data_IF_046206371832
#
_entry.id   IF_046206371832
#
_cell.length_a   1.000
_cell.length_b   1.000
_cell.length_c   1.000
_cell.angle_alpha   90.00
_cell.angle_beta   90.00
_cell.angle_gamma   90.00
#
_symmetry.space_group_name_H-M   'P 1'
#
loop_
_entity.id
_entity.type
_entity.pdbx_description
1 polymer ?
#
# COMPACT_ATOMS: atom_id res chain seq x y z
N UNK A 1 -38.76 41.28 -0.96
CA UNK A 1 -37.99 40.28 -1.58
C UNK A 1 -38.70 38.96 -0.66
N UNK A 2 -39.23 37.91 -0.83
CA UNK A 2 -40.07 37.36 -0.72
C UNK A 2 -39.15 35.89 0.26
N UNK A 3 -39.93 35.66 1.11
CA UNK A 3 -39.30 34.48 2.04
C UNK A 3 -39.09 33.05 1.48
N UNK A 4 -39.69 32.66 0.26
CA UNK A 4 -39.56 31.98 -1.07
C UNK A 4 -38.10 31.83 -1.55
N UNK A 5 -37.28 32.99 -1.90
CA UNK A 5 -35.89 32.84 -2.47
C UNK A 5 -35.19 32.72 -1.32
N UNK A 6 -35.01 32.93 0.22
CA UNK A 6 -34.32 32.43 1.29
C UNK A 6 -34.27 31.11 1.26
N UNK A 7 -35.73 30.51 1.39
CA UNK A 7 -35.11 29.30 1.19
C UNK A 7 -34.89 28.39 -0.09
N UNK A 8 -35.28 28.50 -0.77
CA UNK A 8 -34.56 28.29 -1.83
C UNK A 8 -32.86 28.67 -1.78
N UNK A 9 -32.21 29.23 -1.68
CA UNK A 9 -30.91 29.01 -1.10
C UNK A 9 -30.35 28.38 -0.24
N UNK A 10 -31.28 28.41 0.92
CA UNK A 10 -30.60 27.71 2.16
C UNK A 10 -30.71 25.67 1.62
N UNK A 11 -31.95 25.42 0.72
CA UNK A 11 -32.14 24.33 0.43
C UNK A 11 -30.70 23.92 -0.80
N UNK A 12 -30.44 25.01 -1.67
CA UNK A 12 -29.42 24.65 -2.66
C UNK A 12 -27.77 24.12 -1.77
N UNK A 13 -27.71 25.22 -1.15
CA UNK A 13 -26.66 25.19 -0.04
C UNK A 13 -26.40 23.98 0.95
N UNK A 14 -27.51 23.24 1.30
CA UNK A 14 -27.48 22.29 2.05
C UNK A 14 -27.66 20.93 1.45
N UNK A 15 -28.21 20.67 -0.27
CA UNK A 15 -27.98 19.63 -1.52
C UNK A 15 -26.88 19.93 -1.62
N UNK A 16 -25.57 21.12 -1.87
CA UNK A 16 -24.10 21.28 -1.88
C UNK A 16 -23.37 20.58 -0.65
N UNK A 17 -23.84 21.17 0.57
CA UNK A 17 -23.04 20.14 1.44
C UNK A 17 -23.64 18.91 2.00
N UNK A 18 -24.23 17.83 1.12
CA UNK A 18 -24.76 16.53 0.93
C UNK A 18 -24.32 15.78 0.27
N UNK A 19 -23.67 16.41 -0.87
CA UNK A 19 -23.08 16.12 -1.88
C UNK A 19 -21.61 16.14 -1.78
N UNK A 20 -20.65 16.60 -0.72
CA UNK A 20 -20.06 16.32 -0.53
C UNK A 20 -19.69 14.73 -0.36
N UNK A 21 -19.10 14.55 -2.06
CA UNK A 21 -18.67 13.22 -2.22
C UNK A 21 -17.68 12.86 -2.05
N UNK A 22 -17.43 12.49 -0.63
CA UNK A 22 -15.63 12.23 0.35
C UNK A 22 -15.33 11.30 -1.40
N UNK A 23 -14.06 12.05 -1.58
CA UNK A 23 -13.43 11.24 -2.77
C UNK A 23 -12.83 10.37 -2.19
N UNK A 24 -13.56 9.47 -2.66
CA UNK A 24 -12.90 7.62 -2.36
C UNK A 24 -11.67 7.81 -2.83
N UNK A 25 -10.73 7.48 -2.19
CA UNK A 25 -9.41 7.36 -2.19
C UNK A 25 -8.58 6.11 -2.25
N UNK A 26 -7.85 6.00 -3.29
CA UNK A 26 -7.67 4.13 -3.60
C UNK A 26 -5.81 4.71 -2.92
N UNK A 27 -5.80 3.56 -1.87
CA UNK A 27 -4.57 3.06 -1.34
C UNK A 27 -3.93 2.08 -2.20
N UNK A 28 -2.65 2.57 -3.04
CA UNK A 28 -1.43 1.85 -3.66
C UNK A 28 -0.47 1.31 -2.68
N UNK A 29 -0.84 0.49 -2.58
CA UNK A 29 0.48 -0.32 -1.56
C UNK A 29 1.70 -1.18 -2.52
N UNK A 30 2.79 -0.66 -2.20
CA UNK A 30 3.99 -0.96 -2.86
C UNK A 30 4.79 -1.92 -1.83
N UNK A 31 4.75 -3.55 -1.40
CA UNK A 31 5.43 -4.05 -0.78
C UNK A 31 7.01 -4.72 -1.53
N UNK A 32 7.74 -3.72 0.22
CA UNK A 32 8.99 -4.29 -0.18
C UNK A 32 9.62 -5.37 -0.90
N UNK A 33 11.46 -5.39 -1.27
CA UNK A 33 11.58 -6.53 -1.17
C UNK A 33 13.44 -6.45 -0.91
N UNK A 34 14.08 -6.99 -0.76
CA UNK A 34 15.45 -7.30 -0.30
C UNK A 34 16.12 -6.81 -1.85
N UNK A 35 15.72 -7.64 -2.76
CA UNK A 35 16.41 -7.63 -4.03
C UNK A 35 15.99 -6.29 -4.75
N UNK A 36 17.21 -5.72 -5.08
CA UNK A 36 16.73 -3.89 -5.56
C UNK A 36 15.95 -4.32 -7.01
N UNK A 37 16.45 -5.12 -7.50
CA UNK A 37 16.21 -5.50 -8.85
C UNK A 37 14.62 -5.81 -9.07
N UNK A 38 14.10 -6.50 -7.93
CA UNK A 38 12.28 -7.07 -7.82
C UNK A 38 11.53 -5.30 -6.87
N UNK A 39 12.79 -5.35 -6.34
CA UNK A 39 11.58 -3.82 -5.73
C UNK A 39 11.68 -2.69 -6.85
N UNK A 40 12.54 -2.40 -7.56
CA UNK A 40 12.56 -1.68 -8.86
C UNK A 40 11.43 -2.06 -9.79
N UNK A 41 10.82 -3.58 -10.34
CA UNK A 41 10.52 -3.88 -11.01
C UNK A 41 8.89 -3.74 -10.41
N UNK A 42 8.63 -3.50 -8.85
CA UNK A 42 7.01 -3.06 -8.34
C UNK A 42 7.00 -1.76 -8.23
N UNK A 43 8.33 -0.89 -8.43
CA UNK A 43 7.69 0.16 -8.60
C UNK A 43 7.68 1.03 -9.76
N UNK A 44 8.14 0.19 -10.70
CA UNK A 44 8.17 0.30 -12.35
C UNK A 44 6.30 0.07 -12.42
N UNK A 45 6.06 -1.05 -11.91
CA UNK A 45 4.20 -1.22 -11.48
C UNK A 45 3.75 -0.27 -11.12
N UNK A 46 4.30 0.17 -9.83
CA UNK A 46 3.10 1.23 -9.72
C UNK A 46 2.94 2.89 -10.03
N UNK A 47 4.18 2.91 -10.67
CA UNK A 47 4.30 4.12 -11.46
C UNK A 47 3.69 4.23 -13.04
N UNK A 48 3.55 2.54 -13.75
CA UNK A 48 2.51 2.44 -14.93
C UNK A 48 1.15 2.59 -13.97
N UNK A 49 1.11 2.36 -13.26
CA UNK A 49 -1.05 2.19 -12.73
C UNK A 49 -1.12 3.52 -12.01
N UNK A 50 -0.04 4.10 -11.93
CA UNK A 50 -0.51 6.30 -11.59
C UNK A 50 -0.85 6.61 -12.13
N UNK A 51 0.18 6.27 -13.71
CA UNK A 51 -0.11 7.26 -14.80
C UNK A 51 -1.34 6.84 -15.64
N UNK A 52 -1.58 5.62 -15.19
CA UNK A 52 -2.84 5.18 -16.14
C UNK A 52 -3.95 5.46 -15.37
N UNK A 53 -4.14 5.97 -14.19
CA UNK A 53 -5.04 6.30 -13.22
C UNK A 53 -5.57 7.76 -13.71
N UNK A 54 -6.86 8.28 -13.57
CA UNK A 54 -7.21 9.03 -14.00
C UNK A 54 -6.64 10.43 -13.38
N UNK A 55 -6.19 11.40 -13.87
CA UNK A 55 -5.50 12.76 -13.21
C UNK A 55 -6.37 13.48 -12.11
N UNK A 56 -7.49 12.91 -11.90
CA UNK A 56 -8.63 13.42 -10.59
C UNK A 56 -8.57 12.66 -9.73
N UNK A 57 -8.15 11.81 -9.58
CA UNK A 57 -7.78 10.53 -8.77
C UNK A 57 -7.36 10.55 -7.37
N UNK A 58 -7.01 11.11 -6.20
CA UNK A 58 -6.57 11.37 -5.26
C UNK A 58 -5.70 10.02 -4.83
N UNK A 59 -4.59 9.50 -5.37
CA UNK A 59 -3.82 8.19 -4.87
C UNK A 59 -3.49 8.29 -3.19
N UNK A 60 -2.84 7.78 -2.50
CA UNK A 60 -2.66 7.47 -1.28
C UNK A 60 -1.65 6.35 -1.56
N UNK A 61 0.37 6.78 -1.60
CA UNK A 61 0.90 6.09 -1.78
C UNK A 61 1.30 5.11 -0.97
N UNK A 62 1.32 3.82 -0.67
CA UNK A 62 1.77 3.41 0.91
C UNK A 62 2.88 2.26 0.43
N UNK A 63 4.23 2.73 1.15
CA UNK A 63 5.36 1.98 0.63
C UNK A 63 5.77 1.33 2.09
N UNK A 64 5.66 0.12 1.97
CA UNK A 64 6.27 -0.43 3.19
C UNK A 64 7.37 -1.76 3.13
N UNK A 65 8.42 -1.33 3.59
CA UNK A 65 9.23 -2.27 3.67
C UNK A 65 10.59 -1.95 4.61
N UNK A 66 11.34 -2.31 5.64
CA UNK A 66 12.29 -1.69 6.48
C UNK A 66 13.69 -1.91 6.18
N UNK A 67 14.58 -2.11 7.07
CA UNK A 67 16.01 -2.49 6.55
C UNK A 67 15.78 -3.43 7.29
N UNK A 68 16.41 -4.87 6.22
CA UNK A 68 16.64 -5.98 6.77
C UNK A 68 18.36 -5.79 7.39
N UNK A 69 17.91 -6.29 8.58
CA UNK A 69 19.19 -6.73 9.20
C UNK A 69 19.57 -8.02 8.53
N UNK A 70 20.31 -8.10 7.77
CA UNK A 70 20.85 -8.90 7.07
C UNK A 70 22.46 -9.18 8.40
N UNK A 71 22.32 -9.81 9.00
CA UNK A 71 23.37 -10.66 9.78
C UNK A 71 24.19 -11.10 8.62
N UNK A 72 24.91 -10.44 7.88
CA UNK A 72 26.39 -11.21 7.28
C UNK A 72 27.23 -11.48 7.75
N UNK A 73 27.43 -12.99 7.83
CA UNK A 73 28.29 -13.52 8.43
C UNK A 73 29.95 -12.82 8.56
N UNK A 74 29.57 -11.40 8.26
CA UNK A 74 31.36 -10.65 8.06
C UNK A 74 30.93 -9.71 8.97
N UNK A 75 29.80 -9.41 9.71
CA UNK A 75 29.70 -8.14 10.99
C UNK A 75 29.34 -6.80 10.53
N UNK A 76 29.44 -6.70 8.87
CA UNK A 76 29.27 -5.22 8.65
C UNK A 76 28.01 -4.53 8.87
N UNK A 77 27.30 -3.90 9.62
CA UNK A 77 26.37 -3.40 10.03
C UNK A 77 26.19 -2.32 8.31
N UNK A 78 25.35 -2.92 7.47
CA UNK A 78 24.51 -2.10 5.93
C UNK A 78 23.97 -1.06 6.63
N UNK A 79 24.68 0.27 6.39
CA UNK A 79 24.00 1.06 6.73
C UNK A 79 22.85 2.03 6.04
N UNK A 80 22.05 0.69 5.41
CA UNK A 80 21.08 0.82 3.74
C UNK A 80 20.22 1.60 3.95
N UNK A 81 19.47 2.18 2.95
CA UNK A 81 18.68 3.05 3.35
C UNK A 81 17.21 1.83 3.97
N UNK A 82 16.21 1.80 4.04
CA UNK A 82 15.13 0.54 4.08
C UNK A 82 14.37 0.49 2.78
N UNK A 83 13.91 -0.44 2.42
CA UNK A 83 13.39 -0.88 1.65
C UNK A 83 12.21 0.30 0.85
N UNK A 84 11.60 0.83 1.43
CA UNK A 84 10.26 1.80 1.56
C UNK A 84 11.36 3.24 1.06
N UNK A 85 12.06 4.08 1.46
CA UNK A 85 12.91 4.72 1.44
C UNK A 85 13.59 4.69 -0.21
N UNK A 86 14.31 3.25 -0.17
CA UNK A 86 14.56 3.31 -1.30
C UNK A 86 13.23 3.92 -2.75
N UNK A 87 12.57 2.88 -2.38
CA UNK A 87 11.39 3.15 -3.35
C UNK A 87 10.72 4.03 -3.81
N UNK A 88 10.53 5.18 -2.62
CA UNK A 88 10.20 6.30 -2.52
C UNK A 88 10.58 6.76 -3.61
N UNK A 89 12.39 7.25 -3.29
CA UNK A 89 13.66 7.65 -3.93
C UNK A 89 12.65 8.01 -5.56
N UNK A 90 12.88 6.74 -6.23
CA UNK A 90 12.15 6.93 -7.54
C UNK A 90 11.13 7.37 -7.79
N UNK A 91 9.67 7.68 -6.63
CA UNK A 91 8.62 8.77 -7.16
C UNK A 91 9.08 9.81 -7.17
N UNK A 92 9.38 10.49 -6.34
CA UNK A 92 10.46 12.08 -5.44
C UNK A 92 11.12 12.61 -7.21
N UNK A 93 11.28 11.76 -8.26
CA UNK A 93 12.06 12.33 -8.99
C UNK A 93 11.15 13.12 -10.25
N UNK A 94 9.82 13.00 -10.59
CA UNK A 94 8.75 12.98 -11.26
C UNK A 94 7.46 14.19 -10.24
N UNK A 95 8.00 15.29 -11.31
CA UNK A 95 6.82 16.07 -11.22
C UNK A 95 5.20 15.61 -11.48
N UNK A 96 4.94 14.72 -12.41
CA UNK A 96 3.46 14.11 -12.39
C UNK A 96 2.87 13.93 -11.78
N UNK A 97 3.06 13.56 -10.17
CA UNK A 97 2.51 13.26 -9.43
C UNK A 97 1.65 14.09 -8.05
N UNK A 98 1.13 14.96 -8.30
CA UNK A 98 1.01 16.39 -7.95
C UNK A 98 -0.22 15.56 -6.88
N UNK A 99 -0.82 14.61 -7.17
CA UNK A 99 -2.10 14.15 -6.65
C UNK A 99 -2.46 13.26 -5.97
N UNK A 100 -0.63 12.38 -5.60
CA UNK A 100 -0.23 11.65 -4.96
C UNK A 100 0.14 11.71 -3.77
N UNK A 101 -0.19 11.66 -2.46
CA UNK A 101 0.66 11.28 -1.17
C UNK A 101 1.19 10.21 -0.88
N UNK A 102 2.74 10.27 -0.68
CA UNK A 102 3.58 9.19 0.02
C UNK A 102 3.49 8.96 1.39
N UNK A 103 3.06 8.16 1.64
CA UNK A 103 3.19 7.25 3.20
C UNK A 103 4.27 6.39 3.52
N UNK A 104 5.17 6.45 3.76
CA UNK A 104 6.00 5.39 4.36
C UNK A 104 6.26 4.40 5.80
N UNK A 105 6.16 2.98 5.45
CA UNK A 105 6.48 2.37 6.63
C UNK A 105 7.70 1.53 6.55
N UNK A 106 8.90 2.46 7.28
CA UNK A 106 10.10 1.58 7.08
C UNK A 106 10.34 0.51 8.32
N UNK A 107 9.67 0.33 8.96
CA UNK A 107 9.28 -0.53 10.04
C UNK A 107 9.20 -2.42 9.85
N UNK A 108 8.44 -2.76 8.89
CA UNK A 108 7.99 -3.84 8.40
C UNK A 108 9.22 -5.07 7.56
N UNK A 109 9.55 -5.90 8.75
CA UNK A 109 10.71 -6.60 8.22
C UNK A 109 10.29 -7.93 7.33
N UNK A 110 8.73 -7.92 7.20
CA UNK A 110 8.70 -9.17 6.56
C UNK A 110 6.91 -8.63 6.39
N UNK A 111 6.31 -9.47 5.03
CA UNK A 111 4.89 -9.56 4.86
C UNK A 111 4.07 -9.32 5.46
N UNK A 112 4.11 -9.84 6.46
CA UNK A 112 3.17 -10.28 7.55
C UNK A 112 3.15 -8.77 8.47
N UNK A 113 4.19 -8.03 8.78
CA UNK A 113 4.37 -6.75 9.66
C UNK A 113 4.31 -5.43 8.12
N UNK A 114 4.29 -5.91 6.87
CA UNK A 114 3.76 -4.71 6.11
C UNK A 114 2.12 -4.61 6.30
N UNK A 115 1.46 -6.19 6.14
CA UNK A 115 0.46 -5.52 6.39
C UNK A 115 -0.67 -5.43 7.28
N UNK A 116 0.29 -5.93 8.43
CA UNK A 116 0.10 -5.51 10.31
C UNK A 116 0.43 -3.47 10.12
N UNK A 117 1.02 -2.88 9.32
CA UNK A 117 1.75 -1.51 9.78
C UNK A 117 0.16 -1.02 8.72
N UNK A 118 0.48 -1.41 7.42
CA UNK A 118 -0.82 -1.48 6.49
C UNK A 118 -2.36 -0.67 7.47
N UNK A 119 -2.63 -1.82 7.85
CA UNK A 119 -4.04 -2.11 8.89
C UNK A 119 -3.98 -1.34 9.89
N UNK A 120 -2.96 -1.17 10.69
CA UNK A 120 -2.34 -0.16 11.93
C UNK A 120 -2.70 1.61 11.49
N UNK A 121 -2.12 1.44 10.32
CA UNK A 121 -2.38 3.17 9.81
C UNK A 121 -3.81 3.19 9.02
N UNK A 122 -4.50 2.48 8.54
CA UNK A 122 -5.48 2.53 7.90
C UNK A 122 -6.65 3.08 8.89
N UNK A 123 -6.43 1.92 9.95
CA UNK A 123 -7.51 2.59 11.35
C UNK A 123 -7.30 3.61 12.08
N UNK A 124 -6.11 4.20 11.87
CA UNK A 124 -5.44 5.60 12.33
C UNK A 124 -6.56 6.42 11.47
N UNK A 125 -6.13 6.83 10.23
CA UNK A 125 -6.87 7.55 9.21
C UNK A 125 -8.10 7.52 8.71
N UNK A 126 -9.06 5.77 8.88
CA UNK A 126 -10.08 5.99 8.11
C UNK A 126 -11.16 5.38 9.22
N UNK A 127 -12.28 5.65 9.11
CA UNK A 127 -13.62 4.49 9.96
C UNK A 127 -13.70 3.93 9.11
N UNK A 128 -14.56 3.29 9.86
CA UNK A 128 -14.64 1.53 9.54
C UNK A 128 -15.90 1.51 8.17
N UNK A 129 -16.82 2.65 8.25
CA UNK A 129 -17.98 2.87 7.12
C UNK A 129 -17.09 3.32 5.88
N UNK A 130 -15.95 4.07 6.11
CA UNK A 130 -15.70 4.59 4.96
C UNK A 130 -13.94 3.95 4.60
N UNK A 131 -13.46 2.97 4.28
CA UNK A 131 -12.68 2.01 3.72
C UNK A 131 -12.14 2.32 2.35
N UNK A 132 -11.47 2.89 2.16
CA UNK A 132 -10.48 3.32 0.82
C UNK A 132 -10.37 1.71 -0.22
N UNK A 133 -10.62 1.96 -1.30
CA UNK A 133 -10.21 0.58 -1.97
C UNK A 133 -8.57 0.75 -2.02
N UNK A 134 -8.20 -0.47 -2.15
CA UNK A 134 -6.61 -0.72 -2.48
C UNK A 134 -6.28 -1.84 -3.56
N UNK A 135 -4.96 -1.17 -4.28
CA UNK A 135 -4.48 -1.95 -4.67
C UNK A 135 -3.33 -2.34 -4.45
N UNK A 136 -2.60 -3.18 -4.59
CA UNK A 136 -1.81 -4.13 -4.21
C UNK A 136 -0.37 -4.11 -5.36
N UNK A 137 0.52 -3.83 -4.94
CA UNK A 137 1.66 -3.77 -5.71
C UNK A 137 2.79 -4.92 -5.35
N UNK A 138 3.04 -6.29 -6.08
CA UNK A 138 3.75 -6.98 -5.25
C UNK A 138 4.23 -7.60 -7.13
N UNK A 139 5.37 -8.69 -7.16
CA UNK A 139 5.78 -9.43 -7.75
C UNK A 139 4.40 -11.03 -8.12
N UNK A 140 4.54 -11.13 -9.49
CA UNK A 140 3.47 -12.19 -9.82
C UNK A 140 3.56 -13.56 -8.88
N UNK A 141 5.23 -13.89 -8.43
CA UNK A 141 5.62 -15.24 -8.07
C UNK A 141 5.22 -14.84 -6.76
N UNK A 142 5.06 -13.47 -5.95
CA UNK A 142 4.63 -13.37 -4.70
C UNK A 142 2.73 -13.53 -3.99
N UNK A 143 2.28 -13.07 -5.17
CA UNK A 143 0.65 -12.86 -5.48
C UNK A 143 -0.21 -13.74 -3.95
N UNK A 144 0.05 -15.16 -4.34
CA UNK A 144 -0.59 -16.21 -3.52
C UNK A 144 0.04 -16.08 -2.12
N UNK A 145 0.93 -15.78 -1.28
CA UNK A 145 1.15 -15.57 0.14
C UNK A 145 0.72 -14.28 0.07
N UNK A 146 1.14 -13.21 -0.62
CA UNK A 146 0.80 -11.54 -0.01
C UNK A 146 -1.52 -11.70 0.08
N UNK A 147 -1.96 -12.38 -0.56
CA UNK A 147 -3.38 -12.39 -0.49
C UNK A 147 -3.55 -13.19 0.79
N UNK A 148 -3.12 -13.53 0.79
CA UNK A 148 -3.49 -14.98 2.40
C UNK A 148 -3.42 -13.83 3.26
N UNK A 149 -2.10 -13.48 3.95
CA UNK A 149 -1.55 -12.32 4.13
C UNK A 149 -2.10 -11.33 4.26
N UNK A 150 -2.80 -10.54 3.34
CA UNK A 150 -3.34 -9.28 3.50
C UNK A 150 -4.94 -9.71 4.01
N UNK A 151 -5.02 -10.99 3.90
CA UNK A 151 -6.74 -11.44 4.42
C UNK A 151 -6.95 -11.73 6.00
N UNK A 152 -5.24 -12.01 6.37
CA UNK A 152 -5.26 -12.22 7.26
C UNK A 152 -5.35 -10.99 8.24
N UNK A 153 -4.98 -10.00 8.08
CA UNK A 153 -5.65 -8.28 8.57
C UNK A 153 -6.50 -7.57 7.82
N UNK A 154 -7.39 -8.02 6.77
CA UNK A 154 -8.14 -6.83 6.27
C UNK A 154 -9.20 -8.56 5.66
N UNK A 155 -9.92 -8.68 6.72
CA UNK A 155 -10.55 -9.85 6.01
C UNK A 155 -11.64 -9.70 5.41
N UNK A 156 -12.42 -8.28 5.39
CA UNK A 156 -13.43 -8.08 4.66
C UNK A 156 -13.10 -7.25 3.49
N UNK A 157 -11.99 -6.83 3.13
CA UNK A 157 -11.65 -6.20 1.96
C UNK A 157 -11.32 -6.94 0.59
N UNK A 158 -11.90 -6.71 -0.35
CA UNK A 158 -11.28 -7.49 -1.75
C UNK A 158 -10.01 -6.36 -2.48
N UNK A 159 -8.84 -6.58 -2.40
CA UNK A 159 -8.09 -5.67 -3.02
C UNK A 159 -7.78 -6.33 -4.68
N UNK A 160 -7.73 -5.08 -5.56
CA UNK A 160 -7.33 -5.10 -6.70
C UNK A 160 -5.33 -5.29 -6.72
N UNK A 161 -5.04 -6.62 -7.90
CA UNK A 161 -3.60 -6.91 -7.75
C UNK A 161 -2.81 -6.04 -9.36
N UNK A 162 -1.89 -5.47 -9.03
CA UNK A 162 -1.16 -4.92 -9.57
C UNK A 162 0.72 -5.41 -9.55
N UNK A 163 0.10 -6.41 -10.82
CA UNK A 163 1.31 -7.64 -10.60
C UNK A 163 2.66 -7.10 -11.46
N UNK A 164 3.71 -6.73 -10.60
CA UNK A 164 5.36 -6.83 -11.58
C UNK A 164 5.57 -8.59 -12.39
N UNK A 165 5.96 -8.41 -13.29
CA UNK A 165 6.01 -9.59 -14.37
C UNK A 165 7.84 -9.55 -13.55
N UNK A 166 8.14 -11.06 -12.96
CA UNK A 166 9.71 -11.41 -12.78
C UNK A 166 10.29 -12.08 -13.25
N UNK A 167 11.36 -11.62 -13.44
CA UNK A 167 12.09 -12.98 -14.33
C UNK A 167 12.93 -13.72 -12.96
N UNK A 168 12.82 -13.82 -12.04
CA UNK A 168 12.78 -14.95 -11.48
C UNK A 168 12.24 -16.08 -10.58
N UNK A 169 13.01 -16.91 -11.66
CA UNK A 169 12.97 -18.69 -11.71
C UNK A 169 12.75 -19.27 -10.29
N UNK A 170 13.57 -18.94 -9.70
CA UNK A 170 14.15 -19.71 -7.55
C UNK A 170 12.99 -19.11 -7.46
N UNK A 171 12.86 -17.64 -6.96
CA UNK A 171 11.54 -17.15 -6.26
C UNK A 171 10.13 -17.97 -6.16
N UNK A 172 9.42 -18.39 -7.39
CA UNK A 172 8.35 -19.79 -7.31
C UNK A 172 8.99 -20.68 -6.50
N UNK A 173 9.99 -20.71 -6.22
CA UNK A 173 10.44 -22.31 -5.78
C UNK A 173 10.10 -21.85 -4.11
N UNK A 174 10.99 -20.86 -4.08
CA UNK A 174 11.22 -20.34 -2.72
C UNK A 174 9.77 -19.88 -2.02
N UNK A 175 8.71 -19.03 -2.82
CA UNK A 175 7.58 -18.86 -2.07
C UNK A 175 6.30 -20.20 -1.62
N UNK A 176 6.89 -21.34 -2.44
CA UNK A 176 6.04 -22.65 -1.98
C UNK A 176 6.59 -22.54 -0.61
N UNK A 177 7.59 -22.56 0.03
CA UNK A 177 8.28 -22.74 1.07
C UNK A 177 7.45 -21.66 2.14
N UNK A 178 7.44 -20.40 1.67
CA UNK A 178 7.29 -19.42 2.74
C UNK A 178 5.63 -19.57 2.86
N UNK A 179 4.74 -19.89 1.78
CA UNK A 179 3.75 -20.22 1.74
C UNK A 179 2.68 -20.89 3.56
N UNK A 180 3.76 -21.50 3.46
CA UNK A 180 3.48 -22.64 4.73
C UNK A 180 3.62 -22.08 6.09
N UNK A 181 4.09 -21.07 6.04
CA UNK A 181 4.23 -20.21 7.21
C UNK A 181 3.61 -19.14 8.01
N UNK A 182 2.44 -18.86 6.42
CA UNK A 182 1.88 -17.49 6.49
C UNK A 182 0.73 -17.64 8.00
N UNK A 183 0.12 -18.57 8.42
CA UNK A 183 -0.58 -18.51 10.01
C UNK A 183 0.25 -18.25 10.83
N UNK A 184 1.40 -18.35 10.99
CA UNK A 184 2.19 -18.09 12.22
C UNK A 184 2.74 -16.96 12.11
N UNK A 185 3.15 -15.98 10.70
CA UNK A 185 3.50 -14.93 10.86
C UNK A 185 2.26 -13.94 10.64
N UNK A 186 1.43 -13.73 10.25
CA UNK A 186 0.08 -13.46 10.89
C UNK A 186 -0.30 -13.63 12.65
N UNK A 187 0.24 -14.74 12.97
CA UNK A 187 0.22 -14.61 14.59
C UNK A 187 1.24 -13.99 15.45
N UNK A 188 2.74 -14.24 14.80
CA UNK A 188 3.67 -13.30 14.86
C UNK A 188 3.28 -11.54 14.87
N UNK A 189 2.94 -10.97 13.50
CA UNK A 189 2.57 -9.46 13.42
C UNK A 189 1.05 -9.24 14.20
N UNK A 190 0.44 -9.95 14.86
CA UNK A 190 -0.61 -9.32 15.21
C UNK A 190 -1.04 -7.83 16.37
N UNK A 191 0.11 -8.05 17.27
CA UNK A 191 0.59 -7.14 18.00
C UNK A 191 0.61 -5.95 17.69
N UNK A 192 1.26 -5.78 16.29
CA UNK A 192 1.25 -4.59 15.72
C UNK A 192 0.28 -3.74 15.37
N UNK A 193 -0.95 -4.37 15.14
CA UNK A 193 -2.70 -3.80 15.30
C UNK A 193 -3.02 -3.22 16.36
N UNK A 194 -3.04 -3.87 17.37
CA UNK A 194 -3.06 -4.22 19.24
C UNK A 194 -2.81 -2.40 18.86
#
# INVERSE_FOLDING_TARGET
MSFLVQSFVLLLLFIHFVFCFSAKHDILVVLGSADDRILSERVSAAMQYIQSSSQNQSIILFISGGVKNALQDDGLVNTSSSEASKAAGAFSSESSYANVQIVLDENATNTAENFAYLKRWVNHNFSQDDLPSFVITTSDFHQVRAERLFHGFLPDVTPQWNLSKSSCSRCWADESIHIKNVPADILKARHIVQ
#
